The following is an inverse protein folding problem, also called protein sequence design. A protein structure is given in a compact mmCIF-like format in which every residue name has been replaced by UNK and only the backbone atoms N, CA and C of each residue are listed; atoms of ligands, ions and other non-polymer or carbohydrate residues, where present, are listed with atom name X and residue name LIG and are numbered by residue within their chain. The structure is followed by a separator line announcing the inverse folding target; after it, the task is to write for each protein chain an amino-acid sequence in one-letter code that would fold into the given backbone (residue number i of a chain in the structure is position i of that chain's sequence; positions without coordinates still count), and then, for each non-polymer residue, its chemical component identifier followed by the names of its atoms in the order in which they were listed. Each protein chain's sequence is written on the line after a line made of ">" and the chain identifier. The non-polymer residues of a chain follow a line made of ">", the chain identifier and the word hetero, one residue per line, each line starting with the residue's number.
data_IF_441430651554
#
_entry.id   IF_441430651554
#
_cell.length_a   1.000
_cell.length_b   1.000
_cell.length_c   1.000
_cell.angle_alpha   90.00
_cell.angle_beta   90.00
_cell.angle_gamma   90.00
#
_symmetry.space_group_name_H-M   'P 1'
#
loop_
_entity.id
_entity.type
_entity.pdbx_description
1 polymer ?
#
# COMPACT_ATOMS: atom_id res chain seq x y z
N UNK A 1 15.33 20.51 -9.78
CA UNK A 1 15.72 19.31 -8.90
C UNK A 1 15.69 17.40 -9.15
N UNK A 2 16.88 17.02 -9.59
CA UNK A 2 16.21 15.82 -9.83
C UNK A 2 15.98 14.42 -9.26
N UNK A 3 15.24 14.22 -9.20
CA UNK A 3 14.99 12.66 -8.32
C UNK A 3 15.89 11.87 -8.75
N UNK A 4 17.06 11.31 -8.67
CA UNK A 4 17.81 10.23 -9.11
C UNK A 4 17.37 9.09 -8.22
N UNK A 5 16.53 8.77 -9.02
CA UNK A 5 15.60 7.24 -8.78
C UNK A 5 16.79 6.50 -8.12
N UNK A 6 16.78 4.94 -8.02
CA UNK A 6 17.34 4.45 -7.11
C UNK A 6 17.45 3.14 -8.53
N UNK A 7 19.07 3.01 -8.59
CA UNK A 7 19.45 2.56 -10.18
C UNK A 7 20.37 1.24 -9.71
N UNK A 8 20.31 -0.05 -10.39
CA UNK A 8 20.86 -1.00 -9.98
C UNK A 8 22.37 -1.06 -10.54
N UNK A 9 23.07 -1.17 -9.37
CA UNK A 9 24.77 -0.52 -9.93
C UNK A 9 25.22 -1.75 -10.82
N UNK A 10 24.42 -2.90 -11.05
CA UNK A 10 25.32 -3.72 -12.21
C UNK A 10 25.55 -3.48 -13.41
N UNK A 11 23.92 -2.90 -14.03
CA UNK A 11 23.07 -2.53 -14.78
C UNK A 11 22.55 -1.25 -15.42
N UNK A 12 22.60 -0.56 -14.57
CA UNK A 12 22.11 1.09 -14.28
C UNK A 12 20.10 1.00 -14.73
N UNK A 13 19.94 -0.13 -14.73
CA UNK A 13 18.27 -0.43 -14.02
C UNK A 13 17.56 0.18 -13.80
N UNK A 14 16.62 0.74 -13.56
CA UNK A 14 15.30 1.71 -12.83
C UNK A 14 14.57 0.35 -12.43
N UNK A 15 14.76 -0.67 -12.67
CA UNK A 15 13.29 -1.83 -12.87
C UNK A 15 13.70 -2.36 -11.44
N UNK A 16 13.32 -1.87 -10.14
CA UNK A 16 14.03 -2.99 -8.89
C UNK A 16 13.02 -3.36 -8.20
N UNK A 17 12.72 -4.86 -7.32
CA UNK A 17 12.22 -5.27 -6.31
C UNK A 17 12.75 -5.46 -5.18
N UNK A 18 12.10 -5.31 -4.30
CA UNK A 18 13.16 -5.80 -2.64
C UNK A 18 12.47 -7.85 -2.32
N UNK A 19 13.30 -7.60 -2.07
CA UNK A 19 13.04 -9.31 -1.60
C UNK A 19 12.84 -9.20 0.54
N UNK A 20 11.44 -9.61 0.12
CA UNK A 20 10.96 -9.92 1.74
C UNK A 20 11.50 -11.07 2.16
N UNK A 21 12.40 -11.00 3.11
CA UNK A 21 12.80 -12.23 3.85
C UNK A 21 14.64 -12.20 4.48
N UNK A 22 14.62 -11.39 5.63
CA UNK A 22 15.65 -11.67 6.11
C UNK A 22 16.33 -9.76 6.04
N UNK A 23 17.49 -9.71 5.81
CA UNK A 23 18.55 -8.67 5.89
C UNK A 23 18.18 -8.17 4.47
N UNK A 24 17.54 -6.58 4.54
CA UNK A 24 17.17 -6.07 3.36
C UNK A 24 18.26 -6.18 2.43
N UNK A 25 17.61 -6.60 1.21
CA UNK A 25 18.59 -6.87 -0.07
C UNK A 25 17.23 -6.20 -1.21
N UNK A 26 17.91 -5.65 -2.37
CA UNK A 26 17.34 -5.26 -3.79
C UNK A 26 17.76 -6.33 -4.63
N UNK A 27 16.70 -6.31 -5.32
CA UNK A 27 16.46 -7.28 -6.60
C UNK A 27 16.60 -6.23 -7.68
N UNK A 28 17.34 -6.52 -9.16
CA UNK A 28 17.51 -5.84 -9.69
C UNK A 28 16.49 -6.75 -11.09
N UNK A 29 15.23 -6.31 -11.38
CA UNK A 29 14.93 -7.14 -12.26
C UNK A 29 14.62 -7.19 -13.87
N UNK A 30 15.97 -6.28 -14.02
CA UNK A 30 16.51 -6.44 -15.45
C UNK A 30 18.04 -6.96 -15.55
N UNK A 31 18.50 -7.31 -14.70
CA UNK A 31 19.41 -8.66 -14.78
C UNK A 31 19.75 -9.19 -13.37
N UNK A 32 19.01 -9.31 -12.50
CA UNK A 32 18.54 -10.37 -11.58
C UNK A 32 19.42 -10.44 -10.40
N UNK A 33 20.43 -9.10 -10.33
CA UNK A 33 21.40 -9.03 -9.35
C UNK A 33 20.61 -8.70 -8.28
N UNK A 34 21.45 -8.55 -6.88
CA UNK A 34 20.75 -8.86 -5.40
C UNK A 34 21.76 -7.70 -4.95
N UNK A 35 21.37 -6.86 -4.17
CA UNK A 35 22.58 -6.26 -3.70
C UNK A 35 21.80 -5.90 -1.81
N UNK A 36 22.53 -5.27 -1.06
CA UNK A 36 22.25 -4.10 -0.48
C UNK A 36 22.78 -3.13 -0.36
N UNK A 37 21.83 -2.09 -0.29
CA UNK A 37 22.08 -0.67 -0.94
C UNK A 37 23.11 -0.03 0.40
N UNK A 38 24.53 0.32 -0.19
CA UNK A 38 25.01 1.23 1.28
C UNK A 38 24.67 2.61 1.55
N UNK A 39 24.06 3.07 0.34
CA UNK A 39 23.17 4.70 0.86
C UNK A 39 22.10 4.14 0.72
N UNK A 40 21.40 4.10 2.23
CA UNK A 40 19.53 4.23 2.42
C UNK A 40 19.51 5.20 1.84
N UNK A 41 18.36 5.58 0.66
CA UNK A 41 17.58 7.04 0.18
C UNK A 41 17.29 6.86 1.22
N UNK A 42 17.95 8.45 1.88
CA UNK A 42 17.79 9.67 3.05
C UNK A 42 16.17 9.06 3.60
N UNK A 43 16.53 8.24 5.05
CA UNK A 43 15.81 6.99 5.44
C UNK A 43 14.21 7.64 5.67
N UNK A 44 13.63 8.64 5.55
CA UNK A 44 12.73 9.11 6.28
C UNK A 44 11.61 9.97 4.71
N UNK A 45 10.52 9.56 4.97
CA UNK A 45 9.26 9.98 3.94
C UNK A 45 8.28 10.70 4.43
N UNK A 46 7.73 11.87 4.19
CA UNK A 46 6.42 12.47 4.56
C UNK A 46 5.51 11.80 4.33
N UNK A 47 4.22 11.38 5.45
CA UNK A 47 3.71 10.76 5.34
C UNK A 47 2.30 11.60 6.61
N UNK A 48 1.16 12.09 5.86
CA UNK A 48 0.38 12.98 6.73
C UNK A 48 1.07 14.06 8.02
N UNK A 49 2.43 14.51 7.84
CA UNK A 49 3.31 15.49 8.73
C UNK A 49 4.14 14.79 9.22
N UNK A 50 3.89 13.96 9.21
CA UNK A 50 5.32 12.72 10.24
C UNK A 50 6.15 12.42 9.21
N UNK A 51 7.29 12.07 9.35
CA UNK A 51 8.67 11.96 8.94
C UNK A 51 8.56 9.90 9.51
N UNK A 52 8.37 9.09 8.32
CA UNK A 52 8.46 7.59 8.63
C UNK A 52 9.49 7.17 8.03
N UNK A 53 10.19 6.35 8.29
CA UNK A 53 11.55 5.58 7.63
C UNK A 53 10.44 4.54 6.59
N UNK A 54 11.14 5.06 5.17
CA UNK A 54 11.05 3.99 4.17
C UNK A 54 10.26 2.91 4.32
N UNK A 55 11.57 2.22 5.19
CA UNK A 55 11.06 0.49 5.60
C UNK A 55 9.83 -0.17 5.80
N UNK A 56 9.19 1.00 7.00
CA UNK A 56 8.34 0.93 7.65
C UNK A 56 6.95 1.19 6.96
N UNK A 57 7.31 2.53 5.91
CA UNK A 57 6.18 2.20 4.92
C UNK A 57 6.07 1.38 4.05
N UNK A 58 6.61 0.23 3.98
CA UNK A 58 7.02 -0.74 2.47
C UNK A 58 6.40 -2.04 3.31
N UNK A 59 6.90 -1.89 4.62
CA UNK A 59 6.29 -3.10 5.55
C UNK A 59 5.05 -2.99 5.95
N UNK A 60 4.06 -2.17 6.05
CA UNK A 60 3.12 -1.13 6.26
C UNK A 60 2.21 -1.68 5.03
N UNK A 61 2.11 -1.07 3.81
CA UNK A 61 1.93 -2.04 2.61
C UNK A 61 1.91 -3.24 2.41
N UNK A 62 2.62 -3.79 2.05
CA UNK A 62 2.94 -5.88 2.63
C UNK A 62 2.12 -6.26 3.59
N UNK A 63 1.70 -5.55 4.22
CA UNK A 63 0.81 -6.43 5.82
C UNK A 63 -0.45 -5.33 5.55
N UNK A 64 -0.41 -4.47 4.82
CA UNK A 64 -2.08 -4.12 4.33
C UNK A 64 -2.76 -4.72 3.40
N UNK A 65 -1.89 -5.17 2.63
CA UNK A 65 -2.66 -5.93 1.12
C UNK A 65 -2.23 -7.24 1.89
N UNK A 66 -1.93 -8.14 2.44
CA UNK A 66 -1.82 -9.39 3.19
C UNK A 66 -3.25 -9.60 3.79
N UNK A 67 -3.46 -8.98 4.49
CA UNK A 67 -4.99 -8.34 5.85
C UNK A 67 -6.38 -8.01 4.73
N UNK A 68 -6.04 -7.18 3.53
CA UNK A 68 -7.02 -6.97 2.74
C UNK A 68 -7.16 -8.15 2.27
N UNK A 69 -6.17 -8.93 1.14
CA UNK A 69 -6.40 -10.12 0.56
C UNK A 69 -7.52 -11.49 1.70
N UNK A 70 -7.36 -11.47 2.58
CA UNK A 70 -8.00 -12.40 3.72
C UNK A 70 -9.08 -12.09 3.67
N UNK A 71 -9.34 -11.14 3.83
CA UNK A 71 -10.89 -10.55 3.75
C UNK A 71 -11.45 -10.61 2.72
N UNK A 72 -11.02 -9.51 1.86
CA UNK A 72 -11.67 -9.65 0.71
C UNK A 72 -12.09 -10.68 -0.51
N UNK A 73 -11.11 -12.07 -0.29
CA UNK A 73 -11.50 -13.31 -1.01
C UNK A 73 -12.73 -13.72 -0.25
N UNK A 74 -12.74 -13.63 0.80
CA UNK A 74 -14.31 -13.83 1.19
C UNK A 74 -15.23 -13.23 1.53
N UNK A 75 -15.39 -11.78 0.49
CA UNK A 75 -15.80 -10.79 0.15
C UNK A 75 -16.65 -10.21 1.69
N UNK A 76 -15.86 -9.96 2.40
CA UNK A 76 -15.79 -9.26 3.88
C UNK A 76 -16.25 -7.66 3.04
N UNK A 77 -17.33 -6.85 4.61
CA UNK A 77 -17.79 -5.84 4.10
C UNK A 77 -17.03 -4.65 5.02
N UNK A 78 -17.81 -3.43 4.59
CA UNK A 78 -16.79 -2.46 5.05
C UNK A 78 -16.50 -2.66 6.78
N UNK A 79 -17.88 -3.04 7.43
CA UNK A 79 -16.93 -3.05 9.01
C UNK A 79 -16.08 -3.87 8.96
N UNK A 80 -15.43 -4.85 8.33
CA UNK A 80 -14.35 -5.52 8.45
C UNK A 80 -12.84 -5.16 7.69
N UNK A 81 -13.48 -4.23 6.81
CA UNK A 81 -12.38 -3.40 6.41
C UNK A 81 -11.97 -2.02 7.16
N UNK A 82 -12.27 -1.45 7.58
CA UNK A 82 -12.49 -0.47 8.46
C UNK A 82 -11.47 -0.55 9.67
N UNK A 83 -11.25 -1.15 10.35
CA UNK A 83 -10.17 -1.78 11.49
C UNK A 83 -9.16 -2.05 10.69
N UNK A 84 -8.97 -2.36 9.80
CA UNK A 84 -7.55 -2.92 8.93
C UNK A 84 -7.09 -1.08 8.09
N UNK A 85 -8.04 -0.52 7.72
CA UNK A 85 -7.73 0.87 7.25
C UNK A 85 -7.32 1.46 8.63
N UNK A 86 -7.26 1.69 9.49
CA UNK A 86 -7.63 2.45 10.89
C UNK A 86 -5.87 2.01 11.49
N UNK A 87 -5.81 0.88 11.18
CA UNK A 87 -4.55 0.15 12.00
C UNK A 87 -3.32 1.09 11.20
N UNK A 88 -3.64 1.19 9.58
CA UNK A 88 -2.40 1.66 8.71
C UNK A 88 -2.43 3.12 8.06
N UNK A 89 -3.40 3.91 8.62
CA UNK A 89 -3.83 5.22 8.21
C UNK A 89 -2.49 6.26 9.16
N UNK A 90 -2.11 5.83 10.32
CA UNK A 90 -1.02 6.42 10.89
C UNK A 90 0.50 6.21 10.43
N UNK A 91 0.53 5.31 9.32
CA UNK A 91 1.78 4.73 8.82
C UNK A 91 1.93 5.17 7.15
N UNK A 92 0.30 4.89 6.91
CA UNK A 92 0.04 4.98 5.16
C UNK A 92 -0.90 6.40 4.78
N UNK A 93 -0.62 7.37 3.80
CA UNK A 93 -1.62 8.26 3.64
C UNK A 93 -2.85 7.70 2.86
N UNK A 94 -3.93 8.15 2.64
CA UNK A 94 -5.14 7.83 1.98
C UNK A 94 -4.90 7.34 0.46
N UNK A 95 -3.85 8.02 0.12
CA UNK A 95 -3.84 7.61 -1.56
C UNK A 95 -3.01 6.56 -1.94
N UNK A 96 -1.63 6.08 -0.96
CA UNK A 96 -1.05 4.76 -0.59
C UNK A 96 -2.61 3.68 -0.27
N UNK A 97 -3.04 4.11 0.89
CA UNK A 97 -4.34 2.89 1.31
C UNK A 97 -4.65 2.62 -0.18
N UNK A 98 -5.55 3.67 -0.76
CA UNK A 98 -6.07 3.40 -1.78
C UNK A 98 -5.74 2.78 -2.92
N UNK A 99 -4.60 2.84 -3.26
CA UNK A 99 -3.66 1.94 -4.31
C UNK A 99 -3.59 0.40 -3.83
N UNK A 100 -3.19 0.25 -2.85
CA UNK A 100 -3.03 -1.27 -1.83
C UNK A 100 -4.27 -2.02 -1.92
N UNK A 101 -5.57 -1.11 -1.84
CA UNK A 101 -7.03 -1.88 -1.71
C UNK A 101 -7.05 -2.08 -3.37
N UNK A 102 -6.80 -1.32 -4.23
CA UNK A 102 -7.14 -1.25 -5.74
C UNK A 102 -6.29 -2.94 -5.82
N UNK A 103 -5.06 -2.81 -5.47
CA UNK A 103 -4.44 -3.97 -6.09
C UNK A 103 -4.69 -5.41 -4.94
N UNK A 104 -4.78 -5.17 -4.10
CA UNK A 104 -5.82 -6.48 -3.29
C UNK A 104 -7.19 -6.69 -4.12
N UNK A 105 -7.83 -5.81 -4.66
CA UNK A 105 -9.53 -6.32 -5.10
C UNK A 105 -8.89 -7.03 -6.65
N UNK A 106 -7.93 -6.20 -7.71
CA UNK A 106 -7.36 -6.80 -8.53
C UNK A 106 -7.10 -8.27 -8.61
N UNK A 107 -6.07 -8.69 -7.23
CA UNK A 107 -5.72 -9.80 -6.80
C UNK A 107 -6.98 -11.12 -6.58
N UNK A 108 -8.05 -10.48 -5.63
CA UNK A 108 -8.85 -11.66 -5.19
C UNK A 108 -9.84 -11.53 -7.05
N UNK A 109 -10.05 -10.73 -7.63
CA UNK A 109 -10.97 -11.13 -8.36
C UNK A 109 -11.28 -12.08 -9.18
N UNK A 110 -10.05 -13.08 -9.58
CA UNK A 110 -10.76 -14.64 -10.18
C UNK A 110 -11.38 -15.47 -8.93
N UNK A 111 -11.11 -15.72 -8.13
CA UNK A 111 -11.71 -15.74 -6.86
C UNK A 111 -13.28 -15.17 -6.58
N UNK A 112 -13.21 -14.06 -6.85
CA UNK A 112 -14.92 -13.68 -6.81
C UNK A 112 -15.56 -13.51 -8.34
N UNK A 113 -14.86 -13.61 -9.31
CA UNK A 113 -15.54 -13.67 -10.52
C UNK A 113 -16.65 -15.54 -10.23
N UNK A 114 -15.82 -15.95 -9.56
CA UNK A 114 -16.96 -17.80 -9.43
C UNK A 114 -18.16 -17.25 -8.62
N UNK A 115 -18.70 -15.80 -8.18
CA UNK A 115 -19.84 -15.53 -7.72
C UNK A 115 -20.12 -14.60 -8.71
N UNK A 116 -19.80 -14.23 -9.74
CA UNK A 116 -20.47 -13.94 -10.91
C UNK A 116 -20.02 -12.06 -11.21
N UNK A 117 -20.07 -11.99 -12.67
CA UNK A 117 -19.60 -10.33 -13.42
C UNK A 117 -20.15 -9.34 -11.98
N UNK A 118 -21.44 -9.69 -12.37
CA UNK A 118 -22.10 -8.23 -11.83
C UNK A 118 -22.15 -8.02 -9.97
N UNK A 119 -21.38 -9.49 -9.21
CA UNK A 119 -21.04 -9.30 -8.47
C UNK A 119 -19.71 -8.96 -8.30
N UNK A 120 -18.49 -8.55 -8.28
CA UNK A 120 -17.52 -8.23 -8.64
C UNK A 120 -17.44 -6.69 -8.89
N UNK A 121 -18.55 -6.27 -10.09
CA UNK A 121 -18.28 -5.00 -10.00
C UNK A 121 -19.29 -4.37 -9.03
N UNK A 122 -20.51 -4.86 -8.29
CA UNK A 122 -20.70 -3.98 -7.54
C UNK A 122 -20.24 -4.37 -5.81
N UNK A 123 -18.78 -5.46 -5.81
CA UNK A 123 -18.40 -5.22 -4.64
C UNK A 123 -16.90 -4.87 -4.35
N UNK A 124 -16.44 -4.46 -5.53
CA UNK A 124 -15.31 -3.93 -6.29
C UNK A 124 -15.62 -2.30 -5.83
N UNK A 125 -16.76 -1.46 -6.07
CA UNK A 125 -17.32 -0.22 -6.44
C UNK A 125 -17.84 -0.01 -4.81
N UNK A 126 -18.25 -1.02 -3.82
CA UNK A 126 -19.06 -0.77 -2.80
C UNK A 126 -17.59 -0.77 -1.43
N UNK A 127 -16.92 -1.40 -2.09
CA UNK A 127 -14.93 -1.74 -0.94
C UNK A 127 -14.23 -0.27 -1.40
N UNK A 128 -14.61 0.51 -2.73
CA UNK A 128 -14.23 1.16 -2.93
C UNK A 128 -14.73 2.65 -2.22
N UNK A 129 -15.81 2.38 -2.35
CA UNK A 129 -16.72 4.01 -1.63
C UNK A 129 -16.37 4.06 -0.21
N UNK A 130 -16.53 2.92 0.33
CA UNK A 130 -16.46 2.40 1.58
C UNK A 130 -14.80 3.42 1.95
N UNK A 131 -13.77 3.07 1.29
CA UNK A 131 -12.55 3.32 1.83
C UNK A 131 -12.36 4.94 1.60
N UNK A 132 -12.90 5.76 0.46
CA UNK A 132 -12.96 6.92 0.13
C UNK A 132 -13.79 7.31 1.14
N UNK A 133 -15.05 7.25 1.76
CA UNK A 133 -16.00 7.30 3.03
C UNK A 133 -15.26 7.20 4.14
N UNK A 134 -14.37 6.22 4.50
CA UNK A 134 -13.62 6.33 6.00
C UNK A 134 -12.53 7.24 5.79
N UNK A 135 -11.50 7.69 4.95
CA UNK A 135 -10.91 8.50 4.82
C UNK A 135 -11.97 10.55 4.65
N UNK A 136 -12.50 10.63 4.16
CA UNK A 136 -13.65 11.52 4.18
C UNK A 136 -14.16 11.81 5.26
N UNK A 137 -14.10 11.11 5.75
CA UNK A 137 -15.11 11.35 7.46
C UNK A 137 -14.00 11.63 8.42
N UNK A 138 -12.41 10.90 8.64
CA UNK A 138 -11.73 11.20 9.12
C UNK A 138 -11.13 12.51 8.78
N UNK A 139 -11.85 13.66 7.85
CA UNK A 139 -11.39 14.94 7.77
C UNK A 139 -12.05 15.43 8.51
N UNK A 140 -13.42 15.17 8.75
CA UNK A 140 -14.07 16.13 9.84
C UNK A 140 -14.14 16.21 11.38
N UNK A 141 -13.04 15.35 11.79
CA UNK A 141 -12.82 15.21 13.29
C UNK A 141 -11.74 16.31 13.67
N UNK A 142 -10.98 16.61 12.79
CA UNK A 142 -9.99 17.77 13.41
C UNK A 142 -10.44 19.29 14.18
N UNK A 143 -10.75 19.20 15.31
CA UNK A 143 -11.30 20.07 15.99
C UNK A 143 -9.90 21.80 15.14
N UNK A 144 -10.43 22.54 14.40
CA UNK A 144 -10.43 23.52 13.92
C UNK A 144 -9.69 24.53 15.99
N UNK A 145 -8.30 24.35 15.88
CA UNK A 145 -7.98 25.47 16.77
C UNK A 145 -8.28 26.81 16.27
N UNK A 146 -9.22 27.42 17.19
CA UNK A 146 -9.37 28.97 16.89
C UNK A 146 -8.18 29.69 17.37
N UNK A 147 -7.31 30.37 17.29
CA UNK A 147 -6.28 31.25 17.33
C UNK A 147 -6.99 32.57 17.34
#
# INVERSE_FOLDING_TARGET
>A
MHREGLRCPKCGSTRIGVIAGGQFQLKCLGCGYIWTPSLVPSGYIEVNGKLIHWTEVEAAKEKLLSELREVLENAGDCERIKPILAKYSGTLDAERISRVVKNALTQVEPNLRLKGQSFVERYSKAVMACVNEYFNSSKVTEPRHLD
#
